data_IF_569383743410
#
_entry.id   IF_569383743410
#
_cell.length_a   1.000
_cell.length_b   1.000
_cell.length_c   1.000
_cell.angle_alpha   90.00
_cell.angle_beta   90.00
_cell.angle_gamma   90.00
#
_symmetry.space_group_name_H-M   'P 1'
#
loop_
_entity.id
_entity.type
_entity.pdbx_description
1 polymer ?
#
# COMPACT_ATOMS: atom_id res chain seq x y z
N UNK A 1 -3.25 34.41 -33.49
CA UNK A 1 -3.24 33.40 -33.11
C UNK A 1 -3.11 33.60 -31.88
N UNK A 2 -2.88 34.04 -31.24
CA UNK A 2 -3.16 33.53 -29.95
C UNK A 2 -3.73 32.73 -29.58
N UNK A 3 -4.54 32.07 -30.30
CA UNK A 3 -5.47 31.17 -29.64
C UNK A 3 -5.34 30.32 -29.22
N UNK A 4 -3.95 29.70 -29.88
CA UNK A 4 -3.49 28.54 -29.48
C UNK A 4 -3.51 28.44 -28.03
N UNK A 5 -3.11 29.17 -27.54
CA UNK A 5 -2.70 29.10 -25.89
C UNK A 5 -3.77 28.43 -24.96
N UNK A 6 -5.30 28.46 -25.44
CA UNK A 6 -5.95 28.19 -24.94
C UNK A 6 -6.04 25.99 -24.90
N UNK A 7 -5.72 25.66 -26.30
CA UNK A 7 -5.83 24.51 -26.71
C UNK A 7 -4.78 24.04 -26.10
N UNK A 8 -3.67 24.40 -25.77
CA UNK A 8 -2.74 24.29 -24.69
C UNK A 8 -3.10 24.17 -23.37
N UNK A 9 -3.98 24.53 -22.87
CA UNK A 9 -4.73 24.67 -21.71
C UNK A 9 -5.12 23.02 -21.38
N UNK A 10 -6.18 22.95 -22.70
CA UNK A 10 -7.00 21.93 -22.15
C UNK A 10 -5.79 20.18 -22.50
N UNK A 11 -4.95 20.56 -23.22
CA UNK A 11 -3.86 19.21 -23.37
C UNK A 11 -3.60 19.32 -21.85
N UNK A 12 -2.82 20.16 -21.65
CA UNK A 12 -1.91 19.66 -20.15
C UNK A 12 -3.05 19.27 -19.21
N UNK A 13 -4.37 19.51 -19.25
CA UNK A 13 -5.63 18.94 -18.35
C UNK A 13 -5.60 17.46 -18.77
N UNK A 14 -5.27 16.90 -20.28
CA UNK A 14 -5.94 15.45 -20.58
C UNK A 14 -4.48 14.78 -19.89
N UNK A 15 -3.62 15.56 -20.37
CA UNK A 15 -2.06 14.67 -19.89
C UNK A 15 -2.51 14.29 -18.08
N UNK A 16 -2.69 15.07 -17.27
CA UNK A 16 -3.03 14.53 -15.74
C UNK A 16 -3.58 13.56 -15.60
N UNK A 17 -4.90 13.05 -16.83
CA UNK A 17 -5.50 12.05 -16.69
C UNK A 17 -5.01 11.10 -17.20
N UNK A 18 -3.87 11.10 -18.09
CA UNK A 18 -3.35 9.92 -18.74
C UNK A 18 -2.32 9.42 -17.65
N UNK A 19 -1.70 10.03 -16.44
CA UNK A 19 -0.88 10.10 -15.70
C UNK A 19 -2.05 9.06 -14.52
N UNK A 20 -3.04 9.57 -14.36
CA UNK A 20 -3.71 8.41 -13.54
C UNK A 20 -3.75 7.16 -14.44
N UNK A 21 -4.29 7.05 -14.95
CA UNK A 21 -4.81 6.06 -16.01
C UNK A 21 -3.16 5.21 -16.17
N UNK A 22 -2.01 5.32 -16.04
CA UNK A 22 -0.89 4.50 -16.14
C UNK A 22 -0.90 4.05 -14.86
N UNK A 23 -1.37 3.96 -13.82
CA UNK A 23 -1.28 3.25 -12.83
C UNK A 23 -2.21 2.15 -12.20
N UNK A 24 -1.51 0.76 -12.49
CA UNK A 24 -2.73 -0.46 -12.10
C UNK A 24 -2.50 -1.05 -10.97
N UNK A 25 -3.81 -1.11 -10.64
CA UNK A 25 -3.68 -2.24 -9.37
C UNK A 25 -3.43 -4.14 -9.18
N UNK A 26 -2.49 -4.07 -8.92
CA UNK A 26 -1.30 -5.36 -8.60
C UNK A 26 -1.65 -6.57 -7.73
N UNK A 27 -2.08 -6.46 -6.89
CA UNK A 27 -3.17 -7.27 -6.04
C UNK A 27 -4.04 -6.75 -5.27
N UNK A 28 -5.13 -7.17 -4.70
CA UNK A 28 -6.45 -7.40 -3.98
C UNK A 28 -6.08 -8.09 -2.86
N UNK A 29 -6.02 -7.10 -1.15
CA UNK A 29 -6.45 -8.33 -0.08
C UNK A 29 -7.36 -7.85 0.77
N UNK A 30 -7.59 -8.79 1.60
CA UNK A 30 -8.90 -8.39 2.36
C UNK A 30 -8.33 -8.39 3.61
N UNK A 31 -8.19 -7.47 4.33
CA UNK A 31 -7.25 -7.22 5.82
C UNK A 31 -8.79 -7.16 6.50
N UNK A 32 -8.99 -8.19 7.59
CA UNK A 32 -9.42 -8.31 8.80
C UNK A 32 -9.27 -7.35 9.88
N UNK A 33 -8.89 -6.51 9.70
CA UNK A 33 -8.39 -5.91 10.97
C UNK A 33 -8.28 -4.38 10.60
N UNK A 34 -8.05 -3.19 11.79
CA UNK A 34 -7.42 -2.02 11.16
C UNK A 34 -6.28 -2.44 11.52
N UNK A 35 -5.31 -1.34 10.44
CA UNK A 35 -4.36 -1.23 9.77
C UNK A 35 -3.47 0.49 10.16
N UNK A 36 -2.35 0.47 9.74
CA UNK A 36 -1.52 1.63 9.65
C UNK A 36 -0.86 1.52 8.64
N UNK A 37 -0.89 2.54 7.74
CA UNK A 37 -0.16 2.43 6.46
C UNK A 37 0.30 3.45 5.99
N UNK A 38 1.62 3.96 5.77
CA UNK A 38 2.02 5.49 5.26
C UNK A 38 1.70 6.18 6.23
N UNK A 39 1.49 6.54 7.49
CA UNK A 39 1.68 6.83 8.46
C UNK A 39 0.20 7.13 8.97
N UNK A 40 -1.11 6.96 8.18
CA UNK A 40 -1.92 6.62 8.38
C UNK A 40 -3.10 5.57 8.80
N UNK A 41 -3.92 5.95 9.90
CA UNK A 41 -4.75 4.94 10.69
C UNK A 41 -5.89 4.30 9.25
N UNK A 42 -6.21 3.17 9.06
CA UNK A 42 -6.88 2.57 8.18
C UNK A 42 -7.81 1.61 8.76
N UNK A 43 -9.26 1.79 8.36
CA UNK A 43 -10.00 0.37 8.95
C UNK A 43 -9.99 -0.30 8.35
N UNK A 44 -10.31 -1.58 9.00
CA UNK A 44 -10.42 -3.46 8.01
C UNK A 44 -11.28 -3.24 6.96
N UNK A 45 -10.79 -4.01 5.90
CA UNK A 45 -11.73 -4.35 4.64
C UNK A 45 -10.76 -4.68 3.66
N UNK A 46 -10.93 -4.11 2.28
CA UNK A 46 -10.48 -4.66 1.04
C UNK A 46 -9.64 -3.63 0.65
N UNK A 47 -8.87 -3.98 0.12
CA UNK A 47 -7.17 -2.91 -0.43
C UNK A 47 -6.94 -3.52 -1.83
N UNK A 48 -6.92 -2.71 -2.33
CA UNK A 48 -5.74 -2.97 -3.43
C UNK A 48 -4.16 -2.55 -3.59
N UNK A 49 -3.18 -3.36 -3.98
CA UNK A 49 -1.97 -2.59 -3.76
C UNK A 49 -1.47 -2.08 -5.50
N UNK A 50 -1.53 -0.72 -5.56
CA UNK A 50 -1.30 -0.36 -6.83
C UNK A 50 -0.04 0.52 -7.26
N UNK A 51 0.55 0.11 -8.55
CA UNK A 51 2.01 0.73 -8.87
C UNK A 51 2.12 2.01 -9.69
N UNK A 52 2.61 3.03 -8.70
CA UNK A 52 2.35 4.35 -9.97
C UNK A 52 3.14 4.27 -10.93
N UNK A 53 3.16 5.19 -12.19
CA UNK A 53 4.14 5.16 -13.13
C UNK A 53 5.49 5.40 -12.60
N UNK A 54 5.63 6.21 -11.50
CA UNK A 54 7.17 6.27 -11.30
C UNK A 54 7.82 5.31 -10.14
N UNK A 55 7.27 4.33 -10.09
CA UNK A 55 7.24 2.85 -9.10
C UNK A 55 7.25 3.12 -7.82
N UNK A 56 6.44 3.64 -7.22
CA UNK A 56 5.72 3.88 -6.32
C UNK A 56 4.82 3.02 -5.57
N UNK A 57 4.19 2.76 -4.90
CA UNK A 57 3.15 2.01 -3.89
C UNK A 57 2.18 2.86 -3.83
N UNK A 58 0.83 2.58 -3.85
CA UNK A 58 -0.41 3.29 -3.14
C UNK A 58 -1.26 2.36 -2.75
N UNK A 59 -1.41 2.13 -1.56
CA UNK A 59 -2.63 1.39 -1.24
C UNK A 59 -4.35 2.11 -1.13
N UNK A 60 -5.21 1.52 -2.33
CA UNK A 60 -6.43 1.99 -2.62
C UNK A 60 -7.76 0.86 -1.88
N UNK A 61 -8.17 1.91 -0.73
CA UNK A 61 -9.17 0.98 -0.68
C UNK A 61 -10.94 1.26 -1.56
N UNK A 62 -11.33 -0.34 -1.35
CA UNK A 62 -11.94 -0.51 -2.37
C UNK A 62 -13.17 -0.22 -2.41
N UNK A 63 -13.42 0.06 -0.92
CA UNK A 63 -15.50 0.63 -0.61
C UNK A 63 -14.92 2.39 -1.05
N UNK A 64 -14.50 2.87 -0.46
CA UNK A 64 -14.26 4.44 -1.26
C UNK A 64 -13.62 5.08 -2.09
N UNK A 65 -12.08 3.96 -2.45
CA UNK A 65 -11.59 4.36 -3.87
C UNK A 65 -10.49 5.30 -3.24
N UNK A 66 -10.31 5.37 -2.12
CA UNK A 66 -9.54 6.40 -1.17
C UNK A 66 -8.00 5.80 -1.01
N UNK A 67 -7.42 6.08 -1.68
CA UNK A 67 -5.57 5.92 -1.75
C UNK A 67 -4.86 6.79 -0.60
N UNK A 68 -3.74 5.69 -0.23
CA UNK A 68 -2.71 6.20 0.70
C UNK A 68 -1.41 5.91 0.14
N UNK A 69 -0.64 7.29 0.03
CA UNK A 69 0.41 6.05 -0.65
C UNK A 69 1.29 5.95 0.22
N UNK A 70 1.92 5.11 -0.07
CA UNK A 70 3.06 4.24 0.74
C UNK A 70 4.55 4.39 0.38
N UNK A 71 5.13 5.00 1.34
CA UNK A 71 6.46 5.34 1.17
C UNK A 71 7.39 3.69 0.87
N UNK A 72 8.62 3.68 0.24
CA UNK A 72 9.07 2.44 -0.30
C UNK A 72 10.74 2.72 0.71
N UNK A 73 10.87 1.79 2.30
CA UNK A 73 12.27 2.49 2.86
C UNK A 73 13.49 1.29 1.48
N UNK A 74 13.10 0.24 1.44
CA UNK A 74 14.26 -0.49 0.28
C UNK A 74 13.60 -1.74 0.06
N UNK A 75 14.46 -2.62 -0.84
CA UNK A 75 13.60 -2.99 -1.92
C UNK A 75 14.39 -4.99 -1.10
N UNK A 76 13.73 -5.94 -1.40
CA UNK A 76 13.98 -6.78 -0.29
C UNK A 76 13.78 -7.76 -1.40
N UNK A 77 15.39 -9.03 -1.61
CA UNK A 77 15.53 -9.83 -2.20
C UNK A 77 14.17 -11.12 -1.93
N UNK A 78 13.77 -11.90 -2.95
CA UNK A 78 12.97 -12.24 -2.92
C UNK A 78 13.16 -13.84 -2.35
N UNK A 79 11.88 -14.62 -1.21
CA UNK A 79 12.84 -15.96 -0.38
C UNK A 79 12.85 -16.75 -1.49
N UNK A 80 13.91 -18.12 -1.57
CA UNK A 80 14.03 -18.99 -1.73
C UNK A 80 12.66 -20.07 -0.85
N UNK A 81 11.87 -20.67 -1.72
CA UNK A 81 11.71 -20.19 -3.02
C UNK A 81 10.39 -19.22 -2.98
N UNK A 82 10.12 -18.45 -4.17
CA UNK A 82 9.36 -17.49 -4.21
C UNK A 82 8.39 -17.61 -3.83
N UNK A 83 7.73 -16.31 -3.38
CA UNK A 83 6.65 -16.29 -2.80
C UNK A 83 5.24 -16.74 -4.12
N UNK A 84 4.44 -17.27 -3.53
CA UNK A 84 3.39 -18.24 -4.28
C UNK A 84 2.30 -17.24 -4.91
N UNK A 85 2.15 -16.11 -3.98
CA UNK A 85 1.20 -15.10 -4.40
C UNK A 85 1.25 -13.70 -3.84
N UNK A 86 0.77 -12.21 -3.94
CA UNK A 86 0.63 -11.45 -3.05
C UNK A 86 0.39 -11.31 -1.56
N UNK A 87 1.03 -10.95 -0.92
CA UNK A 87 1.18 -10.79 0.72
C UNK A 87 1.35 -9.58 1.45
N UNK A 88 1.27 -9.01 2.33
CA UNK A 88 1.21 -8.26 2.86
C UNK A 88 1.72 -8.54 3.99
N UNK A 89 2.90 -8.39 4.62
CA UNK A 89 3.17 -8.50 6.23
C UNK A 89 2.92 -7.20 7.14
N UNK A 90 2.29 -7.32 8.09
CA UNK A 90 2.08 -6.10 9.27
C UNK A 90 2.75 -6.73 10.26
N UNK A 91 3.05 -5.69 11.44
CA UNK A 91 4.20 -5.66 12.36
C UNK A 91 2.91 -5.80 13.32
N UNK A 92 2.45 -6.63 14.62
CA UNK A 92 1.68 -6.66 15.41
C UNK A 92 2.57 -6.22 16.36
N UNK A 93 1.98 -4.75 17.00
CA UNK A 93 2.39 -3.81 18.02
C UNK A 93 1.50 -3.61 19.22
N UNK A 94 1.87 -4.03 20.16
CA UNK A 94 1.35 -3.85 21.43
C UNK A 94 1.09 -2.46 22.05
N UNK A 95 0.08 -1.72 21.98
CA UNK A 95 -0.16 -0.48 22.63
C UNK A 95 -1.06 -0.46 23.51
N UNK A 96 -0.28 -0.32 24.88
CA UNK A 96 -0.42 -0.16 26.08
C UNK A 96 -1.09 1.20 26.55
N UNK A 97 -2.17 1.82 26.39
CA UNK A 97 -2.85 2.76 26.86
C UNK A 97 -2.39 2.86 28.73
N UNK A 98 -1.66 4.01 29.01
CA UNK A 98 -1.73 4.03 30.57
C UNK A 98 -2.78 4.04 31.60
N UNK A 99 -3.81 4.55 31.02
CA UNK A 99 -5.04 4.72 31.97
C UNK A 99 -6.12 3.38 32.06
N UNK A 100 -5.51 2.69 31.18
CA UNK A 100 -6.18 1.21 31.08
C UNK A 100 -5.27 0.19 31.17
N UNK A 101 -5.97 -1.21 31.83
CA UNK A 101 -5.27 -1.82 31.66
C UNK A 101 -5.06 -3.29 30.49
N UNK A 102 -5.91 -2.36 29.29
CA UNK A 102 -5.98 -3.67 28.38
C UNK A 102 -5.36 -3.10 27.09
N UNK A 103 -4.65 -4.41 26.75
CA UNK A 103 -3.79 -3.98 25.39
C UNK A 103 -4.52 -3.44 23.87
N UNK A 104 -4.12 -3.02 23.21
CA UNK A 104 -4.35 -3.19 22.01
C UNK A 104 -3.41 -3.03 21.59
N UNK A 105 -3.94 -3.84 20.09
CA UNK A 105 -2.85 -4.35 19.47
C UNK A 105 -3.18 -3.28 17.77
N UNK A 106 -2.14 -3.01 17.07
CA UNK A 106 -1.42 -1.70 16.49
C UNK A 106 -0.90 -2.75 15.20
N UNK A 107 -1.36 -3.05 13.87
CA UNK A 107 -0.92 -3.40 13.20
C UNK A 107 -0.19 -2.70 11.76
N UNK A 108 0.57 -2.60 11.71
CA UNK A 108 1.74 -1.32 10.70
C UNK A 108 2.25 -2.62 9.70
N UNK A 109 1.90 -2.12 8.54
CA UNK A 109 2.12 -2.34 7.31
C UNK A 109 3.93 -2.20 6.90
N UNK A 110 4.57 -3.21 7.07
CA UNK A 110 5.87 -3.36 6.91
C UNK A 110 6.44 -3.80 6.05
N UNK A 111 5.67 -4.80 5.01
CA UNK A 111 6.31 -5.14 3.80
C UNK A 111 5.15 -5.63 2.50
N UNK A 112 5.38 -5.62 1.52
CA UNK A 112 4.49 -5.70 0.83
C UNK A 112 5.30 -6.37 -0.45
N UNK A 113 4.76 -8.00 -0.64
CA UNK A 113 5.45 -8.89 -1.52
C UNK A 113 4.56 -8.96 -2.82
N UNK A 114 4.71 -8.93 -3.96
CA UNK A 114 4.22 -9.38 -5.24
C UNK A 114 5.07 -10.33 -5.70
N UNK A 115 4.02 -11.49 -6.70
CA UNK A 115 4.67 -12.46 -7.71
C UNK A 115 5.80 -11.96 -8.42
N UNK A 116 6.89 -12.32 -8.56
CA UNK A 116 8.09 -11.98 -9.41
C UNK A 116 8.71 -11.15 -9.53
N UNK A 117 8.84 -10.21 -7.99
CA UNK A 117 9.41 -9.17 -8.30
C UNK A 117 9.77 -9.13 -6.26
N UNK A 118 11.10 -8.44 -6.04
CA UNK A 118 11.25 -8.51 -5.16
C UNK A 118 10.35 -7.24 -3.73
N UNK A 119 10.67 -7.48 -2.68
CA UNK A 119 9.75 -7.16 -1.98
C UNK A 119 9.90 -5.97 -1.66
N UNK A 120 8.60 -5.22 -1.61
CA UNK A 120 9.31 -3.92 -0.70
C UNK A 120 9.01 -3.66 1.18
N UNK A 121 9.99 -2.98 1.64
CA UNK A 121 9.89 -2.96 3.13
C UNK A 121 9.30 -1.39 3.17
N UNK A 122 8.42 -1.11 3.75
CA UNK A 122 7.81 0.13 3.97
C UNK A 122 7.86 0.81 5.35
N UNK A 123 8.09 -0.46 6.14
CA UNK A 123 8.04 0.17 7.65
C UNK A 123 9.17 -0.86 8.57
N UNK A 124 9.76 -0.54 9.95
CA UNK A 124 10.51 -1.39 10.46
C UNK A 124 10.70 -0.86 11.67
N UNK A 125 9.41 -1.96 12.60
CA UNK A 125 9.39 -1.32 14.42
C UNK A 125 10.24 -1.69 15.01
N UNK A 126 10.87 -1.22 16.29
CA UNK A 126 12.11 -1.10 17.01
C UNK A 126 11.66 -1.67 17.88
N UNK A 127 11.89 -2.96 18.60
CA UNK A 127 12.06 -3.04 19.63
C UNK A 127 10.62 -4.86 19.43
N UNK A 128 10.55 -5.31 20.24
CA UNK A 128 9.61 -6.72 20.36
C UNK A 128 8.19 -6.60 19.61
N UNK A 129 8.34 -7.63 18.97
CA UNK A 129 6.63 -7.30 17.85
C UNK A 129 6.52 -8.72 17.35
N UNK A 130 5.48 -8.69 16.67
CA UNK A 130 5.28 -10.14 16.05
C UNK A 130 5.08 -9.59 14.59
N UNK A 131 4.55 -10.87 13.97
CA UNK A 131 4.13 -10.44 12.58
C UNK A 131 2.88 -10.93 11.90
N UNK A 132 2.38 -10.53 11.02
CA UNK A 132 1.01 -11.26 10.64
C UNK A 132 0.83 -10.64 9.03
N UNK A 133 0.24 -11.81 8.04
CA UNK A 133 0.80 -12.07 6.69
C UNK A 133 -0.84 -12.23 6.47
N UNK A 134 -1.11 -10.92 5.73
CA UNK A 134 -2.04 -11.24 4.63
C UNK A 134 -2.07 -11.88 3.42
N UNK A 135 -2.41 -12.76 2.73
CA UNK A 135 -2.51 -13.38 1.70
C UNK A 135 -3.37 -12.88 0.85
N UNK A 136 -2.87 -11.95 -0.48
CA UNK A 136 -4.70 -11.77 -1.56
C UNK A 136 -3.79 -12.45 -3.00
N UNK A 137 -4.59 -11.94 -3.90
CA UNK A 137 -5.01 -12.58 -5.20
C UNK A 137 -4.74 -11.44 -6.05
N UNK A 138 -3.90 -11.69 -6.99
CA UNK A 138 -3.68 -11.00 -8.24
C UNK A 138 -4.71 -10.08 -8.90
N UNK A 139 -4.40 -9.06 -8.62
CA UNK A 139 -5.48 -8.11 -9.83
C UNK A 139 -5.67 -8.50 -11.41
N UNK A 140 -6.15 -8.58 -11.84
CA UNK A 140 -6.51 -8.97 -13.32
C UNK A 140 -6.79 -8.20 -14.17
#
# INVERSE_FOLDING_TARGET
MKRQATATGVALAMLLVAGVASAFAQADFKVPFPLQAGGKKLGAGDYAVVKTAEGGLVLRQASTGKETPIAIIERIAPPVPPVAGPRLVFDEVGDFAPSYTEYMTVYVLSEVWLPGEDGYRIHVTKGAHTTKTVNGTAAK
#
